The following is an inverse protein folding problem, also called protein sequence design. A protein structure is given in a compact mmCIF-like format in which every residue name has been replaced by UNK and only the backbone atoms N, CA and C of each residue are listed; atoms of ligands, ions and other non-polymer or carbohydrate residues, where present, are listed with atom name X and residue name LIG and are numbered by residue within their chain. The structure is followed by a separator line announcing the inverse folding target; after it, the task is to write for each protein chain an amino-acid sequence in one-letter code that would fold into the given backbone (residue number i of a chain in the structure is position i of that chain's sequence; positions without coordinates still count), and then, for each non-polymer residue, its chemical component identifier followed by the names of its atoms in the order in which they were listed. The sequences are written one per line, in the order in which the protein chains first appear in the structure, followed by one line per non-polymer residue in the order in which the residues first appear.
data_IF_065584292412
#
_entry.id   IF_065584292412
#
_cell.length_a   1.000
_cell.length_b   1.000
_cell.length_c   1.000
_cell.angle_alpha   90.00
_cell.angle_beta   90.00
_cell.angle_gamma   90.00
#
_symmetry.space_group_name_H-M   'P 1'
#
loop_
_entity.id
_entity.type
_entity.pdbx_description
1 polymer ?
#
# COMPACT_ATOMS: atom_id res chain seq x y z
N UNK A 1 -15.88 2.52 -8.42
CA UNK A 1 -15.72 1.95 -9.34
C UNK A 1 -15.38 0.87 -10.33
N UNK A 2 -14.09 0.67 -9.83
CA UNK A 2 -13.56 -1.07 -10.29
C UNK A 2 -14.11 -2.16 -10.21
N UNK A 3 -15.26 -2.12 -9.14
CA UNK A 3 -16.46 -3.33 -9.37
C UNK A 3 -17.41 -3.13 -9.14
N UNK A 4 -17.95 -1.85 -9.69
CA UNK A 4 -18.89 -1.73 -10.73
C UNK A 4 -19.09 -2.13 -12.04
N UNK A 5 -17.47 -1.56 -12.58
CA UNK A 5 -17.28 -2.37 -13.78
C UNK A 5 -16.71 -3.17 -14.35
N UNK A 6 -16.53 -4.12 -13.38
CA UNK A 6 -16.02 -5.93 -13.24
C UNK A 6 -14.66 -5.28 -13.58
N UNK A 7 -14.07 -4.75 -12.99
CA UNK A 7 -12.38 -4.97 -14.04
C UNK A 7 -11.66 -5.77 -12.69
N UNK A 8 -11.26 -6.58 -13.81
CA UNK A 8 -10.08 -8.01 -13.05
C UNK A 8 -8.56 -6.97 -13.21
N UNK A 9 -8.30 -6.43 -13.64
CA UNK A 9 -6.30 -5.72 -13.45
C UNK A 9 -6.65 -4.65 -13.59
N UNK A 10 -6.26 -3.88 -12.50
CA UNK A 10 -5.73 -2.58 -13.16
C UNK A 10 -4.08 -2.34 -12.72
N UNK A 11 -3.09 -1.29 -13.75
CA UNK A 11 -2.42 -1.35 -13.31
C UNK A 11 -2.20 0.40 -12.26
N UNK A 12 -1.03 0.40 -11.73
CA UNK A 12 -1.02 1.61 -10.41
C UNK A 12 0.26 2.26 -11.24
N UNK A 13 -0.30 3.36 -11.83
CA UNK A 13 1.28 4.23 -12.14
C UNK A 13 1.63 5.61 -10.96
N UNK A 14 2.69 5.25 -10.57
CA UNK A 14 2.84 6.85 -8.90
C UNK A 14 4.16 6.47 -9.27
N UNK A 15 5.00 7.58 -8.49
CA UNK A 15 6.47 7.68 -8.34
C UNK A 15 6.64 6.64 -7.44
N UNK A 16 8.17 6.45 -8.11
CA UNK A 16 9.25 4.95 -7.51
C UNK A 16 8.86 5.05 -5.64
N UNK A 17 9.09 6.23 -5.21
CA UNK A 17 9.55 5.92 -3.63
C UNK A 17 7.90 6.10 -2.97
N UNK A 18 6.69 6.40 -3.63
CA UNK A 18 5.32 5.37 -3.52
C UNK A 18 4.74 4.35 -4.35
N UNK A 19 4.94 3.85 -5.17
CA UNK A 19 4.56 3.15 -6.22
C UNK A 19 4.25 1.51 -4.92
N UNK A 20 4.89 1.06 -3.57
CA UNK A 20 5.13 0.22 -3.04
C UNK A 20 3.66 0.21 -2.39
N UNK A 21 4.03 1.51 -1.58
CA UNK A 21 2.87 1.92 -1.16
C UNK A 21 1.29 1.81 -1.44
N UNK A 22 1.38 2.16 -2.70
CA UNK A 22 0.18 2.35 -3.33
C UNK A 22 -0.15 1.09 -3.63
N UNK A 23 0.47 -0.04 -4.12
CA UNK A 23 -0.04 -1.60 -4.19
C UNK A 23 0.08 -1.91 -3.27
N UNK A 24 0.46 -1.60 -1.88
CA UNK A 24 -0.21 -2.56 -0.54
C UNK A 24 -1.79 -1.76 0.18
N UNK A 25 -1.99 -0.92 -0.25
CA UNK A 25 -2.94 -0.61 0.33
C UNK A 25 -4.51 -0.42 -0.93
N UNK A 26 -4.07 -0.55 -2.32
CA UNK A 26 -5.05 -0.94 -3.12
C UNK A 26 -5.42 -2.04 -2.89
N UNK A 27 -4.58 -3.68 -2.79
CA UNK A 27 -4.52 -4.88 -2.47
C UNK A 27 -5.56 -4.82 -1.34
N UNK A 28 -5.11 -4.62 0.22
CA UNK A 28 -5.79 -4.51 1.04
C UNK A 28 -7.15 -4.18 1.35
N UNK A 29 -6.93 -3.25 0.59
CA UNK A 29 -8.96 -2.17 0.06
C UNK A 29 -9.50 -2.90 -0.48
N UNK A 30 -8.46 -3.90 -1.67
CA UNK A 30 -9.91 -4.59 -1.79
C UNK A 30 -9.73 -6.28 -1.71
N UNK A 31 -9.86 -6.69 -0.21
CA UNK A 31 -10.35 -7.62 0.32
C UNK A 31 -11.16 -7.44 0.95
N UNK A 32 -11.91 -5.97 1.01
CA UNK A 32 -13.00 -5.94 1.58
C UNK A 32 -13.88 -5.31 1.11
N UNK A 33 -13.49 -4.60 0.22
CA UNK A 33 -14.92 -4.16 -0.98
C UNK A 33 -14.08 -3.99 -2.62
N UNK A 34 -12.96 -4.73 -2.55
CA UNK A 34 -12.81 -4.79 -4.41
C UNK A 34 -13.67 -5.83 -4.80
N UNK A 35 -13.39 -5.86 -6.23
CA UNK A 35 -13.85 -7.08 -7.27
C UNK A 35 -13.02 -8.36 -6.62
N UNK A 36 -13.92 -9.67 -6.90
CA UNK A 36 -13.05 -10.44 -6.08
C UNK A 36 -12.00 -11.14 -7.21
N UNK A 37 -10.71 -11.29 -6.78
CA UNK A 37 -9.56 -11.59 -7.63
C UNK A 37 -9.08 -10.86 -8.22
N UNK A 38 -9.67 -9.36 -8.40
CA UNK A 38 -8.34 -7.68 -8.69
C UNK A 38 -7.33 -8.38 -8.78
N UNK A 39 -6.40 -8.46 -9.77
CA UNK A 39 -4.79 -7.94 -9.85
C UNK A 39 -4.31 -6.32 -10.12
N UNK A 40 -3.01 -6.08 -9.82
CA UNK A 40 -2.68 -5.01 -9.60
C UNK A 40 -1.31 -5.29 -10.18
N UNK A 41 -0.78 -4.59 -11.04
CA UNK A 41 0.58 -4.24 -11.50
C UNK A 41 1.00 -2.76 -11.40
N UNK A 42 2.37 -2.36 -11.05
CA UNK A 42 3.07 -1.14 -10.86
C UNK A 42 3.64 -0.39 -11.68
N UNK A 43 3.78 0.52 -11.81
CA UNK A 43 4.88 1.41 -12.72
C UNK A 43 5.41 2.36 -11.94
N UNK A 44 6.53 2.00 -11.46
CA UNK A 44 7.03 3.84 -10.98
C UNK A 44 7.72 4.18 -11.33
N UNK A 45 7.34 6.07 -11.79
CA UNK A 45 7.99 6.79 -12.83
C UNK A 45 9.62 7.18 -11.61
N UNK A 46 10.63 7.21 -11.84
CA UNK A 46 11.96 7.61 -11.15
C UNK A 46 11.70 8.71 -10.99
N UNK A 47 11.72 8.96 -9.53
CA UNK A 47 11.92 10.32 -8.57
C UNK A 47 12.95 10.28 -7.43
N UNK A 48 13.93 9.38 -7.66
CA UNK A 48 15.05 9.83 -6.83
C UNK A 48 16.05 8.75 -7.41
N UNK A 49 17.71 9.05 -7.18
CA UNK A 49 18.64 7.75 -7.92
C UNK A 49 17.96 6.72 -7.52
N UNK A 50 18.19 5.83 -8.28
CA UNK A 50 17.59 4.38 -8.46
C UNK A 50 18.66 3.20 -7.36
N UNK A 51 19.69 3.65 -6.66
CA UNK A 51 20.01 3.23 -5.92
C UNK A 51 19.04 3.25 -4.12
N UNK A 52 18.32 4.52 -4.29
CA UNK A 52 18.13 4.57 -3.16
C UNK A 52 16.32 3.68 -2.88
N UNK A 53 15.83 3.95 -4.30
CA UNK A 53 14.50 3.20 -5.20
C UNK A 53 14.91 1.95 -5.06
N UNK A 54 16.02 1.13 -5.23
CA UNK A 54 15.99 -0.46 -5.12
C UNK A 54 15.49 -0.76 -3.91
N UNK A 55 15.55 -0.68 -2.85
CA UNK A 55 15.42 -0.97 -1.47
C UNK A 55 14.56 -0.01 -0.34
N UNK A 56 13.48 -0.53 -0.18
CA UNK A 56 12.52 0.41 0.65
C UNK A 56 13.31 0.71 2.40
N UNK A 57 13.11 1.98 2.53
CA UNK A 57 13.77 2.49 3.94
C UNK A 57 13.46 1.81 5.14
N UNK A 58 13.87 1.82 6.40
CA UNK A 58 13.02 1.34 7.27
C UNK A 58 11.56 2.39 7.86
N UNK A 59 12.00 3.61 7.37
CA UNK A 59 10.74 4.63 7.72
C UNK A 59 9.55 4.62 6.81
N UNK A 60 10.03 4.52 4.98
CA UNK A 60 9.18 3.42 4.14
C UNK A 60 8.09 2.76 4.60
N UNK A 61 9.02 1.29 4.97
CA UNK A 61 8.27 0.04 5.45
C UNK A 61 7.24 0.50 6.79
N UNK A 62 8.11 1.31 7.47
CA UNK A 62 6.93 1.44 8.21
C UNK A 62 5.74 2.68 8.25
N UNK A 63 5.85 3.42 7.50
CA UNK A 63 4.64 3.79 6.85
C UNK A 63 3.49 2.87 6.35
N UNK A 64 4.22 2.14 5.55
CA UNK A 64 3.19 1.12 4.42
C UNK A 64 2.81 0.20 5.45
N UNK A 65 3.06 -0.35 6.60
CA UNK A 65 2.60 -1.05 7.49
C UNK A 65 1.76 -0.31 8.37
N UNK A 66 1.62 1.06 8.61
CA UNK A 66 0.74 1.71 9.52
C UNK A 66 -0.36 1.44 8.67
N UNK A 67 -0.09 2.31 7.25
CA UNK A 67 -1.31 2.48 6.04
C UNK A 67 -2.04 1.39 6.23
N UNK A 68 -1.59 0.36 5.88
CA UNK A 68 -1.75 -1.35 5.47
C UNK A 68 -3.06 -1.26 6.69
N UNK A 69 -2.55 -1.72 7.94
CA UNK A 69 -3.24 -1.39 9.33
C UNK A 69 -4.66 -1.20 9.51
N UNK A 70 -4.43 0.66 9.10
CA UNK A 70 -5.70 1.77 9.05
C UNK A 70 -6.58 1.17 7.26
N UNK A 71 -6.05 0.93 6.08
CA UNK A 71 -7.18 0.30 5.61
C UNK A 71 -7.71 -1.02 5.21
N UNK A 72 -6.83 -1.47 6.61
CA UNK A 72 -8.10 -2.78 7.08
C UNK A 72 -8.96 -2.34 7.69
N UNK A 73 -9.14 -1.43 8.43
CA UNK A 73 -10.38 -0.88 9.57
C UNK A 73 -9.57 -0.67 11.01
N UNK A 74 -7.84 -0.63 10.80
CA UNK A 74 -7.32 -0.93 12.32
C UNK A 74 -6.86 0.76 12.53
N UNK A 75 -7.68 1.83 13.07
CA UNK A 75 -7.47 2.81 12.52
C UNK A 75 -6.15 3.20 14.16
N UNK A 76 -6.08 2.10 15.17
CA UNK A 76 -6.02 2.73 16.32
C UNK A 76 -4.83 1.79 16.93
N UNK A 77 -3.71 1.53 15.98
CA UNK A 77 -2.66 0.83 16.38
C UNK A 77 -1.43 2.47 16.67
N UNK A 78 -1.93 2.95 17.80
CA UNK A 78 -1.21 4.24 18.22
C UNK A 78 -0.88 3.71 19.75
N UNK A 79 -0.87 2.41 19.56
CA UNK A 79 -0.14 2.29 21.23
C UNK A 79 0.50 3.00 22.09
N UNK A 80 0.63 3.77 22.82
CA UNK A 80 2.09 3.98 23.40
C UNK A 80 2.97 2.41 23.62
N UNK A 81 3.95 2.39 23.97
CA UNK A 81 4.92 1.00 24.26
C UNK A 81 4.09 0.83 25.82
N UNK A 82 3.19 -0.49 25.65
CA UNK A 82 2.91 -1.29 26.50
C UNK A 82 3.83 -1.26 27.76
N UNK A 83 4.05 -0.14 28.30
CA UNK A 83 4.88 -0.04 29.99
C UNK A 83 4.38 -1.61 30.54
N UNK A 84 4.70 -2.51 30.58
CA UNK A 84 4.17 -3.87 31.28
C UNK A 84 4.74 -3.05 32.44
N UNK A 85 3.47 -2.90 33.43
CA UNK A 85 4.11 -3.05 34.91
C UNK A 85 3.49 -4.02 35.81
#
# INVERSE_FOLDING_TARGET
ALARHKIEHATIISSASHVRRGQTLFEIASWQTGPQNITFDTIGAPDKPLEELAKPSQGELLGIYRDALRTYGMWSYRSYPLEQR
#
